data_IF_230274918530
#
_entry.id   IF_230274918530
#
_cell.length_a   1.000
_cell.length_b   1.000
_cell.length_c   1.000
_cell.angle_alpha   90.00
_cell.angle_beta   90.00
_cell.angle_gamma   90.00
#
_symmetry.space_group_name_H-M   'P 1'
#
loop_
_entity.id
_entity.type
_entity.pdbx_description
1 polymer ?
#
# COMPACT_ATOMS: atom_id res chain seq x y z
N UNK A 1 0.33 8.77 23.86
CA UNK A 1 -0.34 9.13 23.47
C UNK A 1 -0.23 8.87 22.02
N UNK A 2 -0.98 7.72 21.36
CA UNK A 2 -1.03 7.04 20.15
C UNK A 2 -1.67 8.02 19.10
N UNK A 3 -0.85 8.67 18.22
CA UNK A 3 -0.94 9.21 17.36
C UNK A 3 -2.18 8.93 16.21
N UNK A 4 -3.20 9.46 15.94
CA UNK A 4 -4.19 8.88 15.19
C UNK A 4 -3.49 9.04 13.83
N UNK A 5 -3.85 7.75 13.61
CA UNK A 5 -2.73 7.55 12.41
C UNK A 5 -3.88 7.91 10.90
N UNK A 6 -4.20 8.86 10.14
CA UNK A 6 -5.13 9.51 9.55
C UNK A 6 -4.74 9.38 8.07
N UNK A 7 -5.72 9.02 7.40
CA UNK A 7 -5.41 8.72 6.16
C UNK A 7 -5.03 7.29 5.56
N UNK A 8 -4.40 6.88 4.48
CA UNK A 8 -4.04 5.54 4.24
C UNK A 8 -2.83 5.00 4.84
N UNK A 9 -2.09 5.52 6.01
CA UNK A 9 -1.51 4.51 6.93
C UNK A 9 -2.23 4.32 8.17
N UNK A 10 -3.52 4.50 8.00
CA UNK A 10 -4.55 3.89 9.62
C UNK A 10 -4.25 2.22 8.75
N UNK A 11 -4.26 1.91 7.68
CA UNK A 11 -4.76 0.47 7.02
C UNK A 11 -3.56 -0.60 7.27
N UNK A 12 -2.06 0.42 7.42
CA UNK A 12 -0.99 -0.12 7.97
C UNK A 12 -0.83 -0.98 8.89
N UNK A 13 -1.56 -1.06 10.26
CA UNK A 13 -1.30 -2.24 10.83
C UNK A 13 -2.34 -3.37 10.16
N UNK A 14 -3.35 -3.50 9.37
CA UNK A 14 -4.04 -4.35 9.09
C UNK A 14 -3.52 -5.38 8.02
N UNK A 15 -2.35 -4.18 7.51
CA UNK A 15 -1.83 -4.87 5.65
C UNK A 15 -0.79 -5.83 6.56
N UNK A 16 -0.53 -5.51 7.55
CA UNK A 16 0.79 -5.81 8.04
C UNK A 16 0.19 -7.57 8.63
N UNK A 17 -0.67 -7.46 9.52
CA UNK A 17 -1.25 -8.49 10.04
C UNK A 17 -2.24 -9.44 8.85
N UNK A 18 -2.45 -9.30 7.91
CA UNK A 18 -3.22 -9.94 6.71
C UNK A 18 -2.25 -10.59 5.66
N UNK A 19 -1.52 -9.81 5.54
CA UNK A 19 -0.18 -10.21 3.99
C UNK A 19 1.06 -11.12 4.84
N UNK A 20 1.67 -11.09 6.36
CA UNK A 20 2.83 -11.31 7.01
C UNK A 20 3.44 -10.76 6.75
N UNK A 21 3.90 -9.26 5.85
CA UNK A 21 4.97 -8.71 5.59
C UNK A 21 5.06 -7.10 6.25
N UNK A 22 6.08 -6.40 5.98
CA UNK A 22 6.08 -5.10 6.52
C UNK A 22 5.33 -4.08 5.81
N UNK A 23 5.22 -2.95 6.13
CA UNK A 23 4.48 -2.38 5.14
C UNK A 23 5.53 -1.34 4.32
N UNK A 24 6.94 -1.12 4.58
CA UNK A 24 8.16 -0.27 3.87
C UNK A 24 8.23 -1.26 3.00
N UNK A 25 8.22 -2.99 2.69
CA UNK A 25 8.30 -3.55 1.73
C UNK A 25 7.05 -3.70 0.86
N UNK A 26 6.22 -3.50 0.83
CA UNK A 26 4.77 -3.04 0.20
C UNK A 26 5.00 -1.26 -0.61
N UNK A 27 5.61 -0.71 0.00
CA UNK A 27 5.82 0.85 -0.32
C UNK A 27 7.22 0.71 -1.18
N UNK A 28 7.96 0.06 -1.23
CA UNK A 28 8.92 0.05 -2.01
C UNK A 28 8.95 -0.65 -3.29
N UNK A 29 8.32 -1.85 -3.19
CA UNK A 29 7.71 -2.49 -4.17
C UNK A 29 6.92 -1.50 -5.31
N UNK A 30 5.77 -1.02 -4.79
CA UNK A 30 5.16 0.28 -5.37
C UNK A 30 6.20 1.29 -6.12
N UNK A 31 7.47 1.78 -5.42
CA UNK A 31 8.09 2.96 -5.51
C UNK A 31 8.91 2.63 -6.52
N UNK A 32 9.68 0.81 -7.03
CA UNK A 32 10.47 0.31 -7.60
C UNK A 32 9.64 0.55 -9.13
N UNK A 33 8.43 0.81 -9.63
CA UNK A 33 7.33 1.27 -10.46
C UNK A 33 6.82 2.24 -10.61
N UNK A 34 7.73 3.26 -10.60
CA UNK A 34 7.43 4.71 -10.93
C UNK A 34 6.36 5.00 -12.15
N UNK A 35 6.52 4.63 -12.73
CA UNK A 35 5.76 5.17 -14.43
C UNK A 35 4.35 4.12 -14.72
N UNK A 36 4.08 3.54 -13.73
CA UNK A 36 2.66 2.89 -13.77
C UNK A 36 1.56 4.05 -13.37
N UNK A 37 0.42 3.94 -13.92
CA UNK A 37 -0.99 4.28 -13.33
C UNK A 37 -1.04 3.75 -11.99
N UNK A 38 -1.84 5.13 -11.10
CA UNK A 38 -2.19 4.58 -9.60
C UNK A 38 -3.02 2.77 -10.00
N UNK A 39 -4.13 2.83 -10.82
CA UNK A 39 -5.07 1.94 -10.89
C UNK A 39 -3.73 0.94 -11.43
N UNK A 40 -2.95 0.73 -12.33
CA UNK A 40 -2.25 -0.28 -12.66
C UNK A 40 -1.58 -1.07 -11.63
N UNK A 41 -0.84 0.08 -10.45
CA UNK A 41 0.03 -0.66 -9.40
C UNK A 41 -1.32 -1.26 -8.51
N UNK A 42 -2.45 -0.80 -8.44
CA UNK A 42 -3.61 -1.52 -7.34
C UNK A 42 -3.80 -2.50 -7.91
N UNK A 43 -4.09 -2.68 -9.46
CA UNK A 43 -4.50 -4.29 -9.79
C UNK A 43 -3.57 -5.12 -9.92
N UNK A 44 -1.93 -4.89 -10.25
CA UNK A 44 -0.84 -5.17 -10.15
C UNK A 44 -0.84 -6.04 -8.22
N UNK A 45 -1.08 -5.41 -7.04
CA UNK A 45 -0.90 -5.47 -6.10
C UNK A 45 -2.12 -6.62 -5.72
N UNK A 46 -3.11 -6.61 -6.43
CA UNK A 46 -3.87 -7.36 -6.24
C UNK A 46 -3.84 -8.92 -7.01
N UNK A 47 -3.28 -8.80 -8.23
CA UNK A 47 -2.65 -9.72 -9.00
C UNK A 47 -1.76 -10.76 -8.97
N UNK A 48 -0.77 -9.90 -8.39
CA UNK A 48 0.74 -10.92 -7.98
C UNK A 48 0.66 -11.00 -6.05
N UNK A 49 -0.06 -10.55 -5.78
CA UNK A 49 0.16 -9.93 -3.91
C UNK A 49 -1.13 -10.43 -3.33
N UNK A 50 -2.53 -10.64 -4.17
CA UNK A 50 -3.40 -11.10 -3.52
C UNK A 50 -4.25 -9.93 -2.35
N UNK A 51 -3.49 -9.02 -2.55
CA UNK A 51 -4.10 -7.86 -1.70
C UNK A 51 -5.72 -7.29 -1.98
N UNK A 52 -6.35 -6.85 -1.21
CA UNK A 52 -7.79 -6.10 -1.30
C UNK A 52 -7.65 -5.70 -1.89
N UNK A 53 -8.86 -4.70 -3.20
CA UNK A 53 -8.98 -3.43 -2.89
C UNK A 53 -8.47 -1.98 -2.13
N UNK A 54 -9.18 -2.48 -1.15
CA UNK A 54 -8.60 -1.00 0.02
C UNK A 54 -7.41 -1.07 0.62
N UNK A 55 -6.66 -2.05 0.53
CA UNK A 55 -5.34 -2.53 1.01
C UNK A 55 -4.28 -1.82 -0.41
N UNK A 56 -4.64 -2.68 -1.34
CA UNK A 56 -3.96 -1.88 -2.50
C UNK A 56 -3.93 -0.64 -2.64
N UNK A 57 -5.09 -0.08 -2.44
CA UNK A 57 -4.93 1.34 -2.38
C UNK A 57 -4.38 1.95 -2.17
N UNK A 58 -4.94 2.06 -0.20
CA UNK A 58 -3.72 2.31 0.79
C UNK A 58 -2.65 3.05 0.35
N UNK A 59 -1.67 1.47 0.31
CA UNK A 59 -0.30 1.66 -0.26
C UNK A 59 0.05 2.41 -1.30
N UNK A 60 -0.81 2.41 -2.29
CA UNK A 60 -0.46 2.66 -3.76
C UNK A 60 -0.76 4.63 -3.53
N UNK A 61 -1.69 4.87 -2.61
CA UNK A 61 -1.70 6.26 -2.38
C UNK A 61 -1.19 6.88 -1.46
N UNK A 62 -0.61 6.18 -0.52
CA UNK A 62 0.81 6.76 0.01
C UNK A 62 1.79 6.90 -0.61
N UNK A 63 1.85 5.81 -1.45
CA UNK A 63 3.26 6.12 -2.05
C UNK A 63 3.33 7.14 -3.14
N UNK A 64 2.48 7.76 -3.82
CA UNK A 64 1.77 8.88 -4.51
C UNK A 64 1.26 10.23 -3.78
N UNK A 65 1.13 10.16 -2.76
CA UNK A 65 0.99 11.35 -1.48
C UNK A 65 2.46 11.77 -1.28
N UNK A 66 3.22 10.65 -1.06
CA UNK A 66 4.80 11.03 -0.44
C UNK A 66 6.30 11.03 -1.73
N UNK A 67 5.95 11.04 -2.49
CA UNK A 67 6.41 11.33 -3.64
C UNK A 67 6.74 12.54 -4.13
#
# INVERSE_FOLDING_TARGET
>A
MASEVKGPASYFPSIERTYGRPIDDWLELVRSRPNEGHMESVAWLKSEHGLGHGHANAIVAFVRANQ
#
